data_IF_816058597045
#
_entry.id   IF_816058597045
#
_cell.length_a   1.000
_cell.length_b   1.000
_cell.length_c   1.000
_cell.angle_alpha   90.00
_cell.angle_beta   90.00
_cell.angle_gamma   90.00
#
_symmetry.space_group_name_H-M   'P 1'
#
loop_
_entity.id
_entity.type
_entity.pdbx_description
1 polymer ?
#
# COMPACT_ATOMS: atom_id res chain seq x y z
N UNK A 1 -28.43 2.40 -12.51
CA UNK A 1 -29.30 2.95 -11.15
C UNK A 1 -28.80 3.69 -10.26
N UNK A 2 -28.23 5.10 -10.50
CA UNK A 2 -28.14 6.08 -10.08
C UNK A 2 -29.53 6.87 -9.81
N UNK A 3 -30.09 7.08 -8.89
CA UNK A 3 -31.18 8.00 -8.16
C UNK A 3 -32.21 6.76 -8.17
N UNK A 4 -32.12 5.51 -8.62
CA UNK A 4 -33.14 4.83 -8.39
C UNK A 4 -33.49 3.75 -7.23
N UNK A 5 -32.12 4.29 -6.08
CA UNK A 5 -32.33 3.10 -4.76
C UNK A 5 -33.25 4.33 -4.28
N UNK A 6 -33.79 3.85 -2.54
CA UNK A 6 -34.89 4.42 -1.71
C UNK A 6 -33.57 5.69 -0.70
N UNK A 7 -34.16 6.32 -0.53
CA UNK A 7 -33.44 7.99 0.29
C UNK A 7 -32.49 7.35 1.40
N UNK A 8 -32.87 5.83 1.80
CA UNK A 8 -32.36 5.40 3.11
C UNK A 8 -31.02 4.27 2.62
N UNK A 9 -30.54 4.08 1.05
CA UNK A 9 -29.38 3.66 0.50
C UNK A 9 -28.02 4.70 0.72
N UNK A 10 -27.07 4.03 1.30
CA UNK A 10 -25.85 4.35 0.45
C UNK A 10 -24.81 3.29 0.01
N UNK A 11 -24.95 3.60 -1.04
CA UNK A 11 -23.74 2.90 -2.21
C UNK A 11 -22.01 3.20 -1.26
N UNK A 12 -21.46 1.53 -0.97
CA UNK A 12 -20.46 1.48 -0.60
C UNK A 12 -19.43 1.35 -1.64
N UNK A 13 -18.31 1.85 -1.38
CA UNK A 13 -17.59 1.70 -3.07
C UNK A 13 -16.21 1.76 -2.72
N UNK A 14 -15.00 0.19 -2.65
CA UNK A 14 -14.04 0.10 -2.59
C UNK A 14 -12.91 1.24 -3.16
N UNK A 15 -12.20 1.85 -2.14
CA UNK A 15 -11.55 3.20 -2.79
C UNK A 15 -10.61 2.90 -4.17
N UNK A 16 -10.46 1.84 -4.70
CA UNK A 16 -10.20 1.78 -5.89
C UNK A 16 -10.62 0.57 -6.88
N UNK A 17 -10.30 0.14 -8.34
CA UNK A 17 -11.38 -0.38 -9.10
C UNK A 17 -10.58 -2.13 -8.77
N UNK A 18 -9.97 -2.42 -7.70
CA UNK A 18 -9.28 -3.49 -7.79
C UNK A 18 -9.49 -4.04 -5.97
N UNK A 19 -9.01 -4.11 -5.29
CA UNK A 19 -9.76 -4.92 -4.01
C UNK A 19 -8.49 -4.40 -2.62
N UNK A 20 -8.62 -3.02 -2.98
CA UNK A 20 -7.34 -2.69 -1.58
C UNK A 20 -5.71 -2.70 -1.88
N UNK A 21 -5.50 -2.97 -3.25
CA UNK A 21 -4.44 -2.61 -3.22
C UNK A 21 -3.25 -1.75 -2.34
N UNK A 22 -2.24 -1.55 -1.89
CA UNK A 22 -1.08 -0.56 -1.39
C UNK A 22 -1.61 0.87 -2.02
N UNK A 23 -1.54 0.75 -3.35
CA UNK A 23 -1.50 1.66 -4.03
C UNK A 23 -3.07 1.36 -5.29
N UNK A 24 -3.91 2.21 -5.66
CA UNK A 24 -4.90 1.75 -6.90
C UNK A 24 -5.80 3.43 -7.21
N UNK A 25 -5.57 3.62 -8.73
CA UNK A 25 -6.39 4.62 -9.03
C UNK A 25 -7.67 4.34 -8.04
N UNK A 26 -8.48 5.73 -7.83
CA UNK A 26 -9.86 5.72 -7.13
C UNK A 26 -10.53 5.17 -8.16
N UNK A 27 -11.52 4.60 -7.72
CA UNK A 27 -12.63 4.13 -8.45
C UNK A 27 -13.62 5.22 -9.12
N UNK A 28 -14.03 4.66 -10.10
CA UNK A 28 -14.51 5.79 -11.01
C UNK A 28 -16.07 6.18 -10.69
N UNK A 29 -16.41 5.22 -10.16
CA UNK A 29 -17.90 5.06 -9.64
C UNK A 29 -18.04 6.23 -8.63
N UNK A 30 -17.11 6.89 -7.72
CA UNK A 30 -17.28 8.25 -7.26
C UNK A 30 -17.16 9.64 -8.03
N UNK A 31 -16.71 9.23 -9.19
CA UNK A 31 -17.36 10.49 -10.16
C UNK A 31 -18.79 10.09 -10.76
N UNK A 32 -19.49 8.69 -11.06
CA UNK A 32 -20.23 8.23 -11.87
C UNK A 32 -22.09 8.43 -11.38
N UNK A 33 -21.53 8.33 -9.68
CA UNK A 33 -22.84 8.72 -9.04
C UNK A 33 -23.16 9.84 -8.27
N UNK A 34 -24.55 10.45 -9.00
CA UNK A 34 -24.50 12.07 -8.42
C UNK A 34 -25.97 12.27 -7.87
N UNK A 35 -27.03 11.23 -7.99
CA UNK A 35 -28.15 11.41 -6.99
C UNK A 35 -28.20 10.30 -5.90
N UNK A 36 -27.45 8.84 -5.81
CA UNK A 36 -27.40 8.35 -5.19
C UNK A 36 -25.84 8.67 -3.96
N UNK A 37 -26.26 8.49 -2.49
CA UNK A 37 -25.23 8.76 -1.89
C UNK A 37 -24.66 8.04 -1.75
N UNK A 38 -23.02 8.02 -2.13
CA UNK A 38 -21.87 6.76 -1.83
C UNK A 38 -21.51 7.09 -0.99
N UNK A 39 -20.38 6.21 -0.37
CA UNK A 39 -19.30 6.37 0.58
C UNK A 39 -18.03 5.48 0.35
N UNK A 40 -16.88 6.41 0.27
CA UNK A 40 -15.46 5.24 0.25
C UNK A 40 -15.70 4.38 1.51
N UNK A 41 -15.03 2.95 1.29
CA UNK A 41 -14.88 1.61 1.85
C UNK A 41 -12.94 1.86 1.98
N UNK A 42 -12.39 1.71 2.79
CA UNK A 42 -11.03 1.86 3.03
C UNK A 42 -10.56 0.58 3.94
N UNK A 43 -9.94 -0.70 3.20
CA UNK A 43 -9.50 -1.65 4.02
C UNK A 43 -8.58 -1.41 5.51
N UNK A 44 -8.83 -1.30 6.59
CA UNK A 44 -8.27 -1.62 8.04
C UNK A 44 -6.74 -2.70 7.89
N UNK A 45 -7.46 -4.09 7.68
CA UNK A 45 -6.76 -4.93 7.56
C UNK A 45 -5.43 -5.07 6.80
N UNK A 46 -4.48 -5.18 7.06
CA UNK A 46 -3.17 -5.62 6.07
C UNK A 46 -3.14 -6.77 5.46
N UNK A 47 -4.44 -7.58 4.58
CA UNK A 47 -4.26 -8.60 3.79
C UNK A 47 -3.28 -8.59 2.92
N UNK A 48 -2.73 -7.90 1.88
CA UNK A 48 -1.68 -7.77 1.19
C UNK A 48 -0.80 -7.90 1.42
N UNK A 49 -0.41 -7.27 2.91
CA UNK A 49 0.77 -6.61 3.45
C UNK A 49 1.75 -7.51 4.66
N UNK A 50 1.83 -8.49 4.06
CA UNK A 50 2.57 -10.09 4.89
C UNK A 50 1.61 -10.42 5.84
N UNK A 51 0.12 -10.47 5.84
CA UNK A 51 -0.89 -10.82 6.64
C UNK A 51 -0.25 -10.01 8.18
N UNK A 52 -0.46 -9.03 8.02
CA UNK A 52 -0.12 -7.88 9.08
C UNK A 52 1.17 -7.89 9.53
N UNK A 53 1.81 -8.83 9.28
CA UNK A 53 3.25 -8.77 9.11
C UNK A 53 4.23 -7.40 8.85
N UNK A 54 3.82 -6.71 7.77
CA UNK A 54 4.87 -5.51 7.49
C UNK A 54 4.21 -4.47 8.45
N UNK A 55 4.87 -3.17 8.28
CA UNK A 55 4.55 -2.31 9.07
C UNK A 55 4.67 -1.31 7.72
N UNK A 56 3.16 -0.71 7.82
CA UNK A 56 2.42 -0.25 6.63
C UNK A 56 1.39 0.84 6.96
N UNK A 57 1.64 2.06 7.35
CA UNK A 57 1.32 3.10 7.56
C UNK A 57 -0.07 3.75 6.62
N UNK A 58 -1.87 3.26 6.52
CA UNK A 58 -2.47 3.66 5.27
C UNK A 58 -2.46 4.96 5.59
N UNK A 59 -3.01 5.61 6.52
CA UNK A 59 -3.50 7.36 6.19
C UNK A 59 -2.99 8.14 5.00
N UNK A 60 -1.23 7.68 3.82
CA UNK A 60 -1.29 8.47 3.33
C UNK A 60 -1.61 8.04 2.58
N UNK A 61 -2.51 6.73 1.91
CA UNK A 61 -3.08 5.98 0.99
C UNK A 61 -4.74 6.60 0.86
N UNK A 62 -5.39 6.30 2.62
CA UNK A 62 -6.22 7.30 2.44
C UNK A 62 -6.73 8.28 1.92
N UNK A 63 -5.67 9.29 2.49
CA UNK A 63 -5.28 10.94 1.84
C UNK A 63 -5.39 10.74 0.79
N UNK A 64 -4.49 9.84 -0.19
CA UNK A 64 -4.49 10.32 -1.63
C UNK A 64 -5.94 9.89 -2.51
N UNK A 65 -6.56 8.86 -2.05
CA UNK A 65 -7.61 8.71 -2.38
C UNK A 65 -9.23 9.87 -2.46
N UNK A 66 -9.19 10.60 -0.65
CA UNK A 66 -10.16 11.60 -0.15
C UNK A 66 -9.86 12.95 -1.50
N UNK A 67 -8.41 12.71 -1.11
CA UNK A 67 -8.41 14.17 -2.04
C UNK A 67 -8.25 14.32 -3.30
N UNK A 68 -8.11 12.87 -4.13
CA UNK A 68 -8.33 12.81 -5.84
C UNK A 68 -9.53 13.56 -6.38
N UNK A 69 -9.06 14.78 -7.35
CA UNK A 69 -10.75 15.15 -7.94
C UNK A 69 -10.90 13.90 -8.95
N UNK A 70 -12.46 14.09 -8.71
CA UNK A 70 -13.25 13.09 -9.63
C UNK A 70 -13.57 14.11 -11.03
N UNK A 71 -13.68 14.97 -10.72
CA UNK A 71 -13.81 16.36 -12.01
C UNK A 71 -15.60 16.29 -12.54
N UNK A 72 -16.11 15.65 -11.79
CA UNK A 72 -17.74 15.49 -11.89
C UNK A 72 -18.12 16.51 -12.00
N UNK A 73 -17.66 17.82 -11.23
CA UNK A 73 -17.90 18.57 -11.26
C UNK A 73 -17.35 20.06 -11.83
N UNK A 74 -16.26 19.69 -12.45
CA UNK A 74 -15.29 20.55 -13.01
C UNK A 74 -14.24 20.06 -11.78
N UNK A 75 -12.94 21.24 -11.65
CA UNK A 75 -12.04 21.14 -10.68
C UNK A 75 -12.72 21.18 -8.95
N UNK A 76 -11.43 20.64 -8.27
CA UNK A 76 -12.62 20.84 -6.48
C UNK A 76 -13.52 19.65 -6.64
N UNK A 77 -13.71 19.01 -7.50
CA UNK A 77 -14.84 17.64 -7.41
C UNK A 77 -14.38 16.25 -6.25
N UNK A 78 -13.56 16.62 -5.23
CA UNK A 78 -12.92 15.88 -4.43
C UNK A 78 -13.81 14.70 -4.01
N UNK A 79 -13.38 13.59 -3.66
CA UNK A 79 -13.92 12.31 -3.11
C UNK A 79 -14.15 12.65 -2.04
N UNK A 80 -13.44 12.93 -0.94
CA UNK A 80 -14.14 13.73 0.25
C UNK A 80 -15.44 14.70 -0.16
N UNK A 81 -15.25 15.34 -1.05
CA UNK A 81 -16.72 16.08 -1.07
C UNK A 81 -17.71 15.64 -1.75
N UNK A 82 -17.80 14.63 -2.70
CA UNK A 82 -18.47 13.69 -3.55
C UNK A 82 -19.16 13.47 -1.95
N UNK A 83 -18.87 12.40 -1.16
CA UNK A 83 -19.04 11.84 0.03
C UNK A 83 -19.67 12.34 1.41
N UNK A 84 -19.26 13.69 1.39
CA UNK A 84 -19.34 14.21 2.60
C UNK A 84 -20.59 15.41 2.53
N UNK A 85 -21.20 15.16 1.54
CA UNK A 85 -22.76 16.50 1.25
C UNK A 85 -22.41 17.50 0.59
N UNK A 86 -21.09 17.91 0.38
CA UNK A 86 -20.60 19.33 0.39
C UNK A 86 -20.85 19.24 -1.14
N UNK A 87 -20.97 18.51 -2.08
CA UNK A 87 -20.70 18.26 -3.38
C UNK A 87 -22.19 18.27 -3.86
N UNK A 88 -22.38 17.36 -3.63
CA UNK A 88 -23.97 16.44 -3.92
C UNK A 88 -24.86 16.74 -2.37
N UNK A 89 -25.94 17.74 -2.68
CA UNK A 89 -26.94 17.44 -1.37
C UNK A 89 -27.43 16.17 -0.48
N UNK A 90 -26.47 15.34 -0.57
CA UNK A 90 -27.12 14.29 0.27
C UNK A 90 -27.08 13.99 1.60
N UNK A 91 -28.27 13.92 2.32
CA UNK A 91 -28.24 13.87 3.49
C UNK A 91 -27.46 12.28 4.73
N UNK A 92 -26.83 11.87 3.58
CA UNK A 92 -26.43 10.29 4.75
C UNK A 92 -25.42 10.26 3.58
N UNK A 93 -24.70 10.42 5.05
CA UNK A 93 -22.78 10.60 4.33
C UNK A 93 -21.90 9.58 5.50
N UNK A 94 -20.93 9.13 4.72
CA UNK A 94 -20.24 7.68 6.24
C UNK A 94 -18.85 7.43 5.12
N UNK A 95 -17.93 6.71 5.76
CA UNK A 95 -16.59 5.97 5.42
C UNK A 95 -17.16 4.67 6.12
N UNK A 96 -16.65 3.82 5.26
CA UNK A 96 -17.12 2.28 5.67
C UNK A 96 -15.35 1.88 5.93
N UNK A 97 -15.23 0.89 6.69
CA UNK A 97 -13.85 0.64 7.11
C UNK A 97 -14.05 -0.97 7.20
N UNK A 98 -13.44 -1.69 6.66
CA UNK A 98 -13.36 -2.88 6.28
C UNK A 98 -11.92 -3.78 6.99
N UNK A 99 -12.36 -4.57 8.16
CA UNK A 99 -11.42 -5.15 8.80
C UNK A 99 -11.62 -6.75 9.22
N UNK A 100 -10.20 -7.49 9.39
CA UNK A 100 -10.55 -9.03 9.78
C UNK A 100 -9.71 -8.55 11.54
N UNK A 101 -10.31 -8.85 12.34
CA UNK A 101 -9.77 -9.05 13.70
C UNK A 101 -9.52 -10.62 14.22
N UNK A 102 -8.68 -11.18 14.40
CA UNK A 102 -8.45 -12.35 14.89
C UNK A 102 -8.25 -12.01 16.78
N UNK A 103 -7.75 -13.70 17.36
CA UNK A 103 -7.63 -13.39 18.69
C UNK A 103 -6.46 -13.08 18.99
N UNK A 104 -5.83 -11.93 18.36
CA UNK A 104 -4.70 -11.37 18.62
C UNK A 104 -5.16 -10.13 19.66
N UNK A 105 -3.96 -10.32 20.60
CA UNK A 105 -3.72 -9.03 21.53
C UNK A 105 -4.20 -7.75 21.27
N UNK A 106 -3.19 -7.49 20.16
CA UNK A 106 -3.77 -6.55 19.20
C UNK A 106 -4.20 -6.31 18.07
N UNK A 107 -5.49 -7.53 18.05
CA UNK A 107 -5.97 -7.23 16.56
C UNK A 107 -6.01 -7.15 15.17
N UNK A 108 -4.96 -6.89 15.07
CA UNK A 108 -4.19 -6.56 13.96
C UNK A 108 -2.87 -6.98 13.52
N UNK A 109 -2.38 -7.81 14.25
CA UNK A 109 -1.06 -8.52 14.09
C UNK A 109 -0.10 -7.64 14.68
N UNK A 110 -0.09 -6.36 14.39
CA UNK A 110 1.10 -5.47 14.18
C UNK A 110 0.47 -4.61 15.55
N UNK A 111 1.68 -4.23 15.71
CA UNK A 111 1.17 -3.15 17.15
C UNK A 111 1.45 -1.94 16.30
N UNK A 112 2.09 -1.51 15.18
CA UNK A 112 1.46 -0.05 14.40
C UNK A 112 0.55 -0.18 13.62
N UNK A 113 -0.06 -1.40 13.55
CA UNK A 113 -1.57 -1.41 12.78
C UNK A 113 -2.41 -0.74 13.99
N UNK A 114 -2.86 -0.39 14.88
CA UNK A 114 -3.20 0.31 15.65
C UNK A 114 -3.33 1.71 14.96
N UNK A 115 -2.15 2.35 14.78
CA UNK A 115 -1.97 3.39 14.00
C UNK A 115 -2.88 3.52 12.58
N UNK A 116 -3.48 2.64 12.02
CA UNK A 116 -4.24 2.52 11.07
C UNK A 116 -5.84 2.90 11.52
N UNK A 117 -6.17 1.79 12.54
CA UNK A 117 -7.57 2.54 13.37
C UNK A 117 -7.54 3.70 13.54
N UNK A 118 -6.60 4.02 14.23
CA UNK A 118 -6.88 5.25 14.39
C UNK A 118 -6.74 6.46 13.50
N UNK A 119 -5.83 6.32 12.23
CA UNK A 119 -6.02 7.26 11.67
C UNK A 119 -7.46 7.30 10.85
N UNK A 120 -7.82 5.98 10.54
CA UNK A 120 -9.35 5.74 10.12
C UNK A 120 -10.43 6.60 10.58
N UNK A 121 -10.35 6.41 12.48
CA UNK A 121 -11.10 7.11 13.14
C UNK A 121 -11.18 8.80 12.45
N UNK A 122 -9.54 9.20 12.75
CA UNK A 122 -9.50 10.69 12.29
C UNK A 122 -9.89 11.46 10.94
N UNK A 123 -9.77 10.41 10.31
CA UNK A 123 -10.25 10.99 8.83
C UNK A 123 -11.40 10.34 8.41
N UNK A 124 -12.66 9.87 9.28
CA UNK A 124 -13.67 9.91 9.56
C UNK A 124 -14.43 10.96 9.68
N UNK A 125 -13.45 11.50 10.70
CA UNK A 125 -14.31 12.65 11.73
C UNK A 125 -14.19 13.79 11.12
N UNK A 126 -12.66 13.98 10.30
CA UNK A 126 -12.01 14.97 9.99
C UNK A 126 -11.61 14.83 8.72
N UNK A 127 -11.73 14.75 7.61
CA UNK A 127 -10.63 14.25 6.43
C UNK A 127 -9.96 15.27 5.98
N UNK A 128 -10.09 16.52 6.44
CA UNK A 128 -8.87 17.74 6.48
C UNK A 128 -7.50 17.59 7.11
N UNK A 129 -7.28 16.40 8.08
CA UNK A 129 -6.48 16.68 8.49
C UNK A 129 -5.35 15.69 7.58
N UNK A 130 -3.37 15.94 7.87
CA UNK A 130 -3.00 15.16 7.38
C UNK A 130 -2.86 14.21 8.06
N UNK A 131 -1.83 12.92 6.74
CA UNK A 131 -1.75 12.26 7.50
C UNK A 131 -0.53 12.06 8.42
N UNK A 132 0.84 13.09 8.52
CA UNK A 132 1.75 13.55 9.09
C UNK A 132 0.95 14.12 10.96
N UNK A 133 0.36 15.26 10.47
CA UNK A 133 -0.53 15.35 12.05
C UNK A 133 -1.04 14.02 12.48
N UNK A 134 -1.79 13.37 11.89
CA UNK A 134 -2.42 11.99 12.85
C UNK A 134 -1.49 10.82 12.47
N UNK A 135 -0.17 11.22 11.79
CA UNK A 135 0.67 9.72 12.84
C UNK A 135 1.42 10.49 14.05
N UNK A 136 2.15 11.99 13.81
CA UNK A 136 2.65 12.66 14.83
C UNK A 136 1.75 12.09 16.54
N UNK A 137 0.48 12.84 16.37
CA UNK A 137 -0.69 12.11 17.73
C UNK A 137 -1.00 10.99 17.87
N UNK A 138 -0.90 9.94 17.24
CA UNK A 138 -0.81 8.22 17.28
C UNK A 138 0.60 7.92 18.38
N UNK A 139 2.08 8.71 17.56
CA UNK A 139 3.06 8.21 18.15
C UNK A 139 3.21 8.78 19.58
N UNK A 140 2.62 9.96 19.82
CA UNK A 140 2.69 10.40 20.61
C UNK A 140 1.92 9.88 21.81
N UNK A 141 0.53 9.84 21.86
CA UNK A 141 -0.59 8.95 22.53
C UNK A 141 0.39 7.16 23.01
N UNK A 142 0.63 7.04 21.71
CA UNK A 142 1.30 5.84 21.86
C UNK A 142 2.46 5.67 22.70
N UNK A 143 3.85 6.13 22.86
CA UNK A 143 4.87 6.08 22.97
C UNK A 143 5.22 6.99 23.89
N UNK A 144 4.85 8.30 24.38
CA UNK A 144 5.03 9.27 25.62
C UNK A 144 4.54 9.02 26.92
N UNK A 145 3.55 8.11 26.91
CA UNK A 145 3.16 7.65 28.56
C UNK A 145 4.04 6.85 28.61
N UNK A 146 4.39 5.79 28.25
CA UNK A 146 5.24 4.50 28.23
C UNK A 146 6.35 4.79 28.55
N UNK A 147 7.14 6.23 28.34
CA UNK A 147 8.60 6.44 28.51
C UNK A 147 8.36 7.61 29.98
N UNK A 148 7.55 8.21 29.82
CA UNK A 148 7.03 8.89 31.43
C UNK A 148 6.67 7.76 32.45
N UNK A 149 6.09 6.71 32.20
CA UNK A 149 6.20 5.95 33.72
C UNK A 149 7.19 4.86 33.72
N UNK A 150 7.65 5.05 35.11
CA UNK A 150 8.76 4.02 35.55
C UNK A 150 8.46 2.76 35.26
N UNK A 151 9.15 1.66 34.19
CA UNK A 151 8.90 0.44 34.39
C UNK A 151 9.32 -0.41 35.39
N UNK A 152 9.74 0.05 36.45
CA UNK A 152 10.31 -0.18 38.24
C UNK A 152 10.09 0.70 39.05
N UNK A 153 9.82 0.09 39.93
CA UNK A 153 9.72 1.46 41.13
C UNK A 153 11.09 2.12 41.60
N UNK A 154 12.24 1.69 40.84
CA UNK A 154 13.33 2.44 40.73
C UNK A 154 13.97 3.15 39.48
N UNK A 155 13.48 3.13 38.98
CA UNK A 155 13.85 4.23 37.73
C UNK A 155 13.00 5.44 37.44
N UNK A 156 14.09 6.51 37.44
CA UNK A 156 14.37 8.12 37.54
C UNK A 156 13.58 8.66 36.61
N UNK A 157 12.77 9.90 37.07
CA UNK A 157 12.17 10.54 36.05
C UNK A 157 13.05 10.61 34.81
N UNK A 158 12.63 10.67 33.59
CA UNK A 158 13.58 11.00 32.30
C UNK A 158 14.31 12.40 32.33
N UNK A 159 15.37 12.77 32.25
CA UNK A 159 15.87 13.55 32.41
C UNK A 159 15.19 14.96 30.77
N UNK A 160 14.98 16.02 31.37
CA UNK A 160 14.64 17.15 29.82
C UNK A 160 15.95 16.90 28.37
N UNK A 161 16.87 16.33 28.79
CA UNK A 161 17.42 15.56 27.65
C UNK A 161 17.40 14.83 26.94
N UNK A 162 16.77 13.71 27.72
CA UNK A 162 16.28 12.35 26.91
C UNK A 162 14.76 12.53 27.07
N UNK A 163 14.09 13.22 27.39
CA UNK A 163 12.52 13.79 26.82
C UNK A 163 12.77 14.16 25.74
N UNK A 164 13.89 15.36 24.61
CA UNK A 164 13.75 16.35 24.54
C UNK A 164 14.88 15.05 22.65
N UNK A 165 15.10 14.42 23.44
CA UNK A 165 15.72 12.96 22.47
C UNK A 165 14.68 11.85 21.94
N UNK A 166 13.77 11.84 22.93
CA UNK A 166 12.24 11.06 22.63
C UNK A 166 11.55 11.87 21.36
N UNK A 167 11.36 13.04 22.05
CA UNK A 167 10.42 14.17 20.80
C UNK A 167 11.10 14.12 19.18
N UNK A 168 12.49 13.92 19.75
CA UNK A 168 12.93 13.99 18.18
C UNK A 168 12.80 13.20 17.96
N UNK A 169 13.23 11.62 18.06
CA UNK A 169 12.95 10.43 17.65
C UNK A 169 11.58 10.03 17.48
N UNK A 170 10.71 10.49 17.75
CA UNK A 170 8.96 10.27 17.10
C UNK A 170 8.67 11.16 16.58
N UNK A 171 9.27 12.33 16.10
CA UNK A 171 9.44 13.05 14.61
C UNK A 171 10.14 12.37 13.11
N UNK A 172 11.30 11.65 13.63
CA UNK A 172 11.68 10.66 12.81
C UNK A 172 11.15 9.51 12.23
N UNK A 173 10.28 8.74 13.72
CA UNK A 173 9.55 7.53 13.39
C UNK A 173 7.99 8.37 12.17
N UNK A 174 7.88 9.18 12.92
CA UNK A 174 6.51 9.88 11.91
C UNK A 174 6.92 9.88 10.28
N UNK A 175 7.97 11.19 10.03
CA UNK A 175 8.32 11.42 8.94
C UNK A 175 9.15 10.17 7.84
N UNK A 176 9.97 9.52 8.69
CA UNK A 176 10.31 8.47 7.71
C UNK A 176 9.98 6.96 7.97
N UNK A 177 9.23 6.39 8.98
CA UNK A 177 8.73 5.36 8.90
C UNK A 177 7.25 5.12 8.57
N UNK A 178 6.38 6.37 9.34
CA UNK A 178 5.36 6.15 8.97
C UNK A 178 4.90 6.48 7.48
N UNK A 179 5.34 7.61 7.45
CA UNK A 179 4.59 8.53 5.78
C UNK A 179 5.25 7.61 4.88
N UNK A 180 6.71 7.15 5.11
CA UNK A 180 7.23 6.42 3.83
C UNK A 180 6.83 4.72 3.52
N UNK A 181 6.41 4.39 4.52
CA UNK A 181 5.97 2.92 5.03
C UNK A 181 5.14 2.35 3.58
N UNK A 182 4.24 3.29 2.82
CA UNK A 182 3.01 2.68 1.98
C UNK A 182 4.18 2.64 1.08
N UNK A 183 4.84 4.05 0.62
CA UNK A 183 5.99 3.78 -0.74
C UNK A 183 6.58 2.64 -0.58
N UNK A 184 7.47 2.29 0.61
CA UNK A 184 8.47 1.27 0.51
C UNK A 184 7.77 0.00 0.06
N UNK A 185 6.54 -0.26 0.65
CA UNK A 185 5.51 -1.57 -0.12
C UNK A 185 5.40 -1.34 -1.70
N UNK A 186 5.02 -0.24 -1.78
CA UNK A 186 4.60 -0.02 -3.31
C UNK A 186 5.70 -0.27 -3.52
N UNK A 187 6.91 -0.21 -3.99
CA UNK A 187 8.31 0.03 -4.07
C UNK A 187 8.64 -1.89 -4.50
N UNK A 188 8.67 -2.39 -3.38
CA UNK A 188 9.18 -3.63 -3.05
C UNK A 188 8.06 -4.55 -3.60
N UNK A 189 6.91 -4.17 -3.84
CA UNK A 189 5.34 -4.84 -4.32
C UNK A 189 5.35 -5.24 -5.67
N UNK A 190 4.85 -3.42 -5.64
CA UNK A 190 3.98 -2.95 -7.34
C UNK A 190 4.33 -1.96 -7.73
N UNK A 191 5.78 -1.77 -7.96
CA UNK A 191 6.00 -0.18 -9.11
C UNK A 191 5.22 -0.06 -10.01
N UNK A 192 5.23 1.25 -10.29
CA UNK A 192 4.83 1.76 -11.63
C UNK A 192 3.34 1.47 -11.85
N UNK A 193 2.77 1.06 -11.04
CA UNK A 193 1.06 0.40 -11.25
C UNK A 193 0.88 -0.99 -11.49
N UNK A 194 1.77 -1.79 -11.26
CA UNK A 194 1.72 -3.05 -10.96
C UNK A 194 0.46 -3.69 -10.06
N UNK A 195 -0.34 -3.83 -10.10
CA UNK A 195 -1.01 -4.00 -8.80
C UNK A 195 -1.86 -5.30 -9.08
N UNK A 196 -2.58 -6.09 -8.43
CA UNK A 196 -3.19 -7.43 -8.18
C UNK A 196 -1.92 -8.49 -8.52
N UNK A 197 -0.56 -8.54 -8.31
CA UNK A 197 0.21 -9.81 -9.17
C UNK A 197 0.68 -10.73 -7.76
N UNK A 198 -0.43 -10.93 -7.15
CA UNK A 198 -0.46 -11.54 -5.96
C UNK A 198 -0.53 -12.92 -6.17
N UNK A 199 0.01 -14.05 -5.49
CA UNK A 199 -0.68 -15.25 -5.64
C UNK A 199 -2.55 -15.71 -5.03
N UNK A 200 -2.83 -15.64 -6.13
CA UNK A 200 -4.40 -16.03 -5.70
C UNK A 200 -5.17 -16.91 -4.63
N UNK A 201 -4.45 -18.03 -4.18
CA UNK A 201 -4.40 -18.60 -3.18
C UNK A 201 -4.03 -17.97 -1.51
N UNK A 202 -3.45 -17.31 -1.60
CA UNK A 202 -3.31 -16.82 -0.05
C UNK A 202 -2.85 -15.65 -0.17
N UNK A 203 -2.71 -14.42 -1.19
CA UNK A 203 -2.32 -12.88 -1.06
C UNK A 203 -1.38 -12.53 -0.33
N UNK A 204 -0.40 -13.50 -0.05
CA UNK A 204 0.98 -13.33 1.07
C UNK A 204 2.00 -12.59 0.52
N UNK A 205 2.03 -12.66 -1.04
CA UNK A 205 3.15 -11.64 -1.68
C UNK A 205 3.16 -11.64 -2.99
N UNK A 206 3.72 -11.35 -4.08
CA UNK A 206 3.72 -11.53 -5.16
C UNK A 206 4.31 -12.65 -6.02
N UNK A 207 3.41 -13.25 -6.89
CA UNK A 207 3.82 -14.85 -7.46
C UNK A 207 3.29 -14.37 -8.95
N UNK A 208 4.30 -13.49 -9.45
CA UNK A 208 3.49 -13.11 -10.95
C UNK A 208 3.19 -14.53 -12.06
N UNK A 209 3.98 -15.50 -11.79
CA UNK A 209 3.52 -16.79 -12.56
C UNK A 209 2.60 -17.36 -11.88
N UNK A 210 1.70 -16.97 -10.89
CA UNK A 210 0.75 -17.70 -10.07
C UNK A 210 -0.19 -17.81 -11.57
N UNK A 211 -0.58 -18.91 -11.67
CA UNK A 211 -1.52 -19.51 -12.84
C UNK A 211 -2.73 -20.81 -11.66
N UNK A 212 -3.83 -20.68 -11.85
CA UNK A 212 -4.89 -21.87 -11.14
C UNK A 212 -5.72 -22.10 -12.43
N UNK A 213 -5.33 -23.37 -12.71
CA UNK A 213 -6.38 -24.23 -13.84
C UNK A 213 -7.61 -23.90 -13.54
N UNK A 214 -8.14 -23.83 -14.35
CA UNK A 214 -9.95 -23.50 -13.91
C UNK A 214 -10.42 -22.57 -13.52
N UNK A 215 -9.24 -21.62 -12.55
CA UNK A 215 -10.05 -20.21 -12.15
C UNK A 215 -10.03 -18.92 -13.42
N UNK A 216 -10.67 -18.01 -13.09
CA UNK A 216 -11.46 -17.11 -13.83
C UNK A 216 -9.90 -16.22 -14.18
N UNK A 217 -9.47 -15.84 -15.65
CA UNK A 217 -8.31 -15.51 -15.93
C UNK A 217 -8.33 -13.94 -15.42
N UNK A 218 -8.94 -13.36 -15.28
CA UNK A 218 -9.17 -11.99 -14.26
C UNK A 218 -8.88 -11.50 -12.63
N UNK A 219 -8.71 -13.00 -12.06
CA UNK A 219 -8.00 -13.37 -10.91
C UNK A 219 -6.39 -13.81 -11.19
N UNK A 220 -5.94 -13.75 -12.32
CA UNK A 220 -4.25 -14.78 -11.91
C UNK A 220 -4.16 -13.18 -12.59
N UNK A 221 -2.07 -13.37 -12.18
CA UNK A 221 -1.72 -11.80 -11.79
C UNK A 221 -0.99 -11.98 -13.81
N UNK A 222 -0.32 -12.71 -14.35
CA UNK A 222 -0.70 -12.66 -15.78
C UNK A 222 -1.91 -11.97 -16.31
N UNK A 223 -3.09 -11.88 -16.08
CA UNK A 223 -4.30 -11.04 -16.73
C UNK A 223 -3.85 -9.24 -16.12
N UNK A 224 -2.85 -9.01 -15.10
CA UNK A 224 -2.88 -8.14 -14.76
C UNK A 224 -1.67 -7.14 -15.30
N UNK A 225 -0.33 -7.79 -14.95
CA UNK A 225 0.88 -7.31 -15.73
C UNK A 225 1.07 -8.04 -17.50
N UNK A 226 0.50 -8.93 -17.92
CA UNK A 226 0.73 -8.98 -19.49
C UNK A 226 1.89 -8.94 -19.68
N UNK A 227 2.87 -9.17 -19.10
CA UNK A 227 4.40 -9.45 -19.28
C UNK A 227 4.59 -10.32 -20.67
N UNK A 228 5.36 -9.84 -21.85
CA UNK A 228 5.80 -10.35 -22.69
C UNK A 228 7.10 -9.89 -23.43
N UNK A 229 7.89 -10.22 -24.41
CA UNK A 229 8.71 -9.89 -25.41
C UNK A 229 8.65 -7.89 -25.75
N UNK A 230 7.59 -7.76 -26.07
CA UNK A 230 7.20 -6.40 -26.40
C UNK A 230 7.07 -5.22 -24.92
N UNK A 231 6.67 -5.99 -23.74
CA UNK A 231 6.10 -5.22 -22.69
C UNK A 231 5.54 -5.39 -21.21
N UNK A 232 5.15 -4.55 -20.57
CA UNK A 232 4.30 -5.25 -19.46
C UNK A 232 3.10 -4.35 -18.59
N UNK A 233 2.20 -4.41 -18.00
CA UNK A 233 1.15 -3.51 -18.35
C UNK A 233 0.04 -3.94 -18.90
N UNK A 234 -1.13 -3.48 -18.59
CA UNK A 234 -2.28 -3.85 -18.91
C UNK A 234 -2.90 -2.53 -19.98
N UNK A 235 -3.00 -2.32 -21.01
CA UNK A 235 -3.57 -1.68 -21.93
C UNK A 235 -5.13 -1.16 -21.90
N UNK A 236 -5.50 -0.43 -20.42
CA UNK A 236 -6.88 0.37 -20.25
C UNK A 236 -6.97 1.46 -21.32
N UNK A 237 -6.03 2.21 -21.82
CA UNK A 237 -6.32 3.34 -22.88
C UNK A 237 -7.86 3.01 -23.80
N UNK A 238 -7.68 4.32 -24.29
CA UNK A 238 -8.92 4.05 -25.75
C UNK A 238 -8.33 3.05 -26.83
N UNK A 239 -7.39 2.86 -26.93
CA UNK A 239 -6.81 1.90 -27.72
C UNK A 239 -6.98 0.51 -27.21
N UNK A 240 -7.02 0.24 -25.92
CA UNK A 240 -7.11 -1.42 -25.50
C UNK A 240 -8.48 -1.42 -24.75
N UNK A 241 -8.86 -1.51 -23.24
CA UNK A 241 -10.07 -1.90 -22.68
C UNK A 241 -10.80 -0.41 -22.62
N UNK A 242 -10.36 0.96 -22.73
CA UNK A 242 -10.99 2.29 -22.84
C UNK A 242 -11.67 2.09 -21.46
N UNK A 243 -10.78 1.88 -20.52
CA UNK A 243 -11.87 1.63 -18.91
C UNK A 243 -10.79 3.31 -18.63
N UNK A 244 -10.03 4.58 -19.44
CA UNK A 244 -10.03 5.32 -18.78
C UNK A 244 -10.78 6.15 -19.40
N UNK A 245 -11.99 6.06 -20.16
CA UNK A 245 -13.12 7.22 -20.69
C UNK A 245 -14.21 6.80 -19.02
N UNK A 246 -14.18 6.14 -18.25
CA UNK A 246 -14.88 6.03 -17.08
C UNK A 246 -14.41 7.35 -16.22
N UNK A 247 -13.53 7.98 -15.97
CA UNK A 247 -13.14 9.20 -15.29
C UNK A 247 -13.36 10.42 -16.32
N UNK A 248 -13.73 11.76 -15.74
CA UNK A 248 -13.92 12.89 -16.12
C UNK A 248 -12.67 13.39 -16.70
N UNK A 249 -12.43 14.39 -17.62
CA UNK A 249 -12.27 15.26 -18.34
C UNK A 249 -11.43 16.61 -17.10
N UNK A 250 -10.51 16.99 -16.99
CA UNK A 250 -8.72 16.17 -17.57
C UNK A 250 -8.74 15.14 -17.41
N UNK A 251 -9.12 14.47 -16.59
CA UNK A 251 -8.25 12.93 -15.64
C UNK A 251 -8.46 12.42 -16.80
N UNK A 252 -9.01 11.58 -17.63
CA UNK A 252 -9.28 10.72 -18.37
C UNK A 252 -8.40 10.64 -19.86
N UNK A 253 -7.85 11.92 -20.37
CA UNK A 253 -6.98 12.32 -21.52
C UNK A 253 -5.67 11.94 -20.81
N UNK A 254 -5.28 12.96 -18.98
CA UNK A 254 -4.59 12.05 -18.83
C UNK A 254 -3.63 10.95 -18.72
N UNK A 255 -4.81 9.87 -17.89
CA UNK A 255 -4.87 8.68 -17.88
C UNK A 255 -4.50 7.95 -19.69
N UNK A 256 -5.01 8.63 -20.49
CA UNK A 256 -4.91 7.48 -21.91
C UNK A 256 -4.23 8.04 -22.57
N UNK A 257 -3.12 8.84 -21.88
CA UNK A 257 -2.04 8.98 -22.83
C UNK A 257 -0.80 8.73 -22.17
N UNK A 258 0.06 7.75 -22.55
CA UNK A 258 1.15 7.21 -22.04
C UNK A 258 2.30 8.38 -21.02
N UNK A 259 1.95 9.72 -21.94
CA UNK A 259 3.29 10.48 -21.92
C UNK A 259 2.87 11.53 -20.82
N UNK A 260 1.99 11.10 -20.26
CA UNK A 260 0.97 12.34 -19.07
C UNK A 260 0.59 11.12 -18.14
N UNK A 261 0.28 10.17 -18.10
CA UNK A 261 -0.04 9.42 -17.58
C UNK A 261 0.64 8.85 -16.17
N UNK A 262 0.04 9.30 -14.96
CA UNK A 262 1.38 9.80 -13.94
C UNK A 262 2.12 8.13 -13.26
N UNK A 263 3.32 8.31 -13.55
CA UNK A 263 4.22 7.04 -13.28
C UNK A 263 3.84 5.41 -12.73
N UNK A 264 3.95 6.20 -11.52
CA UNK A 264 2.71 5.45 -10.15
C UNK A 264 1.31 4.52 -10.73
N UNK A 265 1.08 4.25 -11.81
CA UNK A 265 -0.47 4.13 -12.25
C UNK A 265 0.10 3.85 -13.71
N UNK A 266 1.08 3.69 -14.81
CA UNK A 266 1.51 3.72 -15.61
C UNK A 266 1.05 2.65 -16.05
N UNK A 267 1.64 1.22 -15.20
CA UNK A 267 1.21 -0.04 -15.85
C UNK A 267 -0.16 -0.69 -15.87
N UNK A 268 -0.54 -0.19 -15.01
CA UNK A 268 -2.40 -0.16 -14.54
C UNK A 268 -2.60 0.27 -15.91
N UNK A 269 -2.72 1.44 -16.30
CA UNK A 269 -3.46 2.31 -17.43
C UNK A 269 -2.46 1.97 -19.27
N UNK A 270 -1.34 0.94 -19.48
CA UNK A 270 -0.97 0.81 -20.58
C UNK A 270 -0.12 -0.04 -20.05
N UNK A 271 -0.10 -1.07 -21.66
CA UNK A 271 1.42 -2.06 -22.08
C UNK A 271 2.40 -0.85 -22.15
N UNK A 272 3.71 -1.10 -21.82
CA UNK A 272 4.29 -0.26 -22.09
C UNK A 272 5.55 -1.24 -22.29
N UNK A 273 6.18 -0.76 -23.76
CA UNK A 273 7.85 -1.10 -24.20
C UNK A 273 8.81 -1.27 -22.56
N UNK A 274 9.34 -2.26 -22.34
CA UNK A 274 10.55 -2.58 -21.86
C UNK A 274 11.57 -1.40 -21.52
N UNK A 275 11.89 -1.06 -23.09
CA UNK A 275 13.14 0.49 -23.31
C UNK A 275 11.92 1.94 -23.08
N UNK A 276 10.78 1.70 -23.36
CA UNK A 276 10.13 3.07 -22.86
C UNK A 276 11.24 4.12 -21.91
N UNK A 277 11.56 5.26 -22.33
CA UNK A 277 12.03 6.16 -21.56
C UNK A 277 10.90 7.28 -20.57
N UNK A 278 11.49 6.57 -19.37
CA UNK A 278 10.83 7.05 -17.86
C UNK A 278 11.33 8.51 -17.50
N UNK A 279 10.88 8.95 -16.86
CA UNK A 279 10.92 11.07 -16.50
C UNK A 279 12.30 10.72 -15.97
N UNK A 280 12.66 9.77 -15.07
CA UNK A 280 14.31 10.00 -15.08
C UNK A 280 14.86 9.74 -15.85
N UNK A 281 15.09 9.66 -17.21
CA UNK A 281 15.57 9.11 -18.32
C UNK A 281 16.01 7.69 -18.27
N UNK A 282 15.45 6.96 -17.23
CA UNK A 282 15.95 5.46 -17.18
C UNK A 282 14.87 5.00 -18.13
N UNK A 283 15.02 3.24 -18.45
CA UNK A 283 14.23 2.80 -19.11
C UNK A 283 13.23 2.23 -18.24
N UNK A 284 11.83 1.42 -18.70
CA UNK A 284 11.39 1.17 -18.05
C UNK A 284 11.80 -0.11 -17.40
N UNK A 285 12.29 -0.85 -17.61
CA UNK A 285 12.82 -2.15 -17.09
C UNK A 285 14.29 -1.82 -15.97
N UNK A 286 14.95 -0.14 -15.89
CA UNK A 286 15.91 -0.66 -15.51
C UNK A 286 15.21 0.56 -14.05
N UNK A 287 13.87 1.52 -14.44
CA UNK A 287 12.85 1.99 -13.09
C UNK A 287 12.41 0.94 -12.60
N UNK A 288 11.80 -0.03 -12.83
CA UNK A 288 11.09 -1.10 -12.04
C UNK A 288 12.53 -2.05 -11.24
N UNK A 289 13.50 -2.40 -11.49
CA UNK A 289 15.02 -2.57 -11.07
C UNK A 289 15.20 -1.96 -9.73
N UNK A 290 15.31 -0.27 -10.20
CA UNK A 290 15.41 0.94 -8.79
C UNK A 290 14.64 0.71 -7.81
N UNK A 291 12.94 0.41 -8.65
CA UNK A 291 11.60 1.12 -7.48
C UNK A 291 12.25 -0.28 -6.43
N UNK A 292 12.42 -1.66 -7.15
CA UNK A 292 12.16 -2.60 -6.41
C UNK A 292 13.68 -2.90 -5.38
N UNK A 293 14.81 -2.20 -5.35
CA UNK A 293 15.80 -2.14 -4.72
C UNK A 293 15.76 -1.06 -3.87
N UNK A 294 15.09 0.16 -4.02
CA UNK A 294 14.67 1.21 -3.28
C UNK A 294 13.60 0.74 -1.92
N UNK A 295 12.84 -0.36 -2.50
CA UNK A 295 11.92 -0.51 -1.37
C UNK A 295 12.17 -1.70 -0.77
N UNK A 296 13.22 -2.64 -0.97
CA UNK A 296 14.14 -3.28 0.25
C UNK A 296 14.89 -2.29 0.98
N UNK A 297 15.57 -1.50 0.39
CA UNK A 297 16.49 -0.33 1.02
C UNK A 297 16.02 0.21 2.66
N UNK A 298 14.76 0.47 1.91
CA UNK A 298 13.81 1.25 2.75
C UNK A 298 13.41 0.37 4.45
N UNK A 299 13.29 -1.19 3.68
CA UNK A 299 12.92 -1.92 4.50
C UNK A 299 13.62 -2.04 5.59
N UNK A 300 15.01 -2.27 5.38
CA UNK A 300 16.59 -2.13 6.19
C UNK A 300 16.58 -0.81 6.90
N UNK A 301 16.15 0.52 6.23
CA UNK A 301 16.13 1.84 7.08
C UNK A 301 15.24 2.06 8.27
N UNK A 302 13.82 0.96 8.18
CA UNK A 302 12.74 1.28 9.46
C UNK A 302 13.33 0.37 10.64
N UNK A 303 14.49 -0.78 10.42
CA UNK A 303 14.65 -1.21 11.26
C UNK A 303 15.62 -0.47 12.09
N UNK A 304 16.47 0.67 11.57
CA UNK A 304 17.51 1.42 12.00
C UNK A 304 16.66 2.80 12.91
N UNK A 305 15.42 2.78 12.36
CA UNK A 305 14.67 3.89 12.52
C UNK A 305 14.59 3.73 13.98
N UNK A 306 13.91 2.39 13.89
CA UNK A 306 13.44 1.82 14.96
C UNK A 306 14.38 1.22 16.81
N UNK A 307 15.33 1.24 16.11
CA UNK A 307 16.75 0.63 17.02
C UNK A 307 16.60 1.54 18.63
N UNK A 308 16.71 2.91 18.25
CA UNK A 308 16.97 3.48 19.18
C UNK A 308 15.34 3.92 20.08
N UNK A 309 14.60 2.88 19.79
CA UNK A 309 13.21 3.11 20.72
C UNK A 309 13.67 2.39 21.94
N UNK A 310 14.62 1.12 22.03
CA UNK A 310 14.60 0.08 22.97
C UNK A 310 14.98 0.98 24.49
N UNK A 311 15.44 1.91 24.41
CA UNK A 311 15.39 2.43 25.82
C UNK A 311 14.16 3.18 26.35
N UNK A 312 13.11 3.53 25.71
CA UNK A 312 12.12 4.04 25.73
C UNK A 312 10.71 3.30 25.78
N UNK A 313 10.92 2.05 25.14
CA UNK A 313 9.47 1.41 25.20
C UNK A 313 9.30 0.56 26.23
N UNK A 314 8.09 -0.38 26.66
CA UNK A 314 8.76 -1.93 26.95
C UNK A 314 9.07 -2.65 26.11
N UNK A 315 10.05 -4.34 26.78
CA UNK A 315 11.06 -4.86 25.56
C UNK A 315 9.64 -5.59 25.17
N UNK A 316 8.54 -6.08 25.39
CA UNK A 316 8.12 -6.92 24.44
C UNK A 316 7.16 -6.41 23.55
N UNK A 317 6.48 -4.74 23.46
CA UNK A 317 6.43 -4.20 22.29
C UNK A 317 7.62 -4.20 21.45
N UNK A 318 8.66 -3.57 21.76
CA UNK A 318 10.11 -3.24 21.00
C UNK A 318 10.48 -4.30 20.28
N UNK A 319 10.76 -5.83 21.07
CA UNK A 319 11.29 -7.08 20.57
C UNK A 319 9.80 -7.03 19.39
N UNK A 320 8.38 -7.18 19.37
CA UNK A 320 7.83 -7.65 18.58
C UNK A 320 7.81 -6.81 17.36
N UNK A 321 7.73 -5.66 17.42
CA UNK A 321 7.69 -4.58 16.15
C UNK A 321 9.30 -4.96 15.84
N UNK A 322 10.30 -5.07 16.69
CA UNK A 322 11.71 -5.19 15.48
C UNK A 322 11.81 -6.77 14.83
N UNK A 323 11.15 -7.93 15.75
CA UNK A 323 11.25 -8.92 14.62
C UNK A 323 10.17 -8.43 13.31
N UNK A 324 9.11 -8.01 13.95
CA UNK A 324 8.31 -7.81 12.44
C UNK A 324 9.04 -6.92 11.05
N UNK A 325 9.76 -5.79 11.39
CA UNK A 325 10.60 -5.79 10.60
C UNK A 325 11.62 -6.00 10.04
N UNK A 326 12.20 -7.07 10.89
CA UNK A 326 13.27 -8.10 10.52
C UNK A 326 12.92 -9.04 9.13
N UNK A 327 10.90 -9.14 9.36
CA UNK A 327 10.33 -10.08 8.53
C UNK A 327 10.09 -9.54 6.86
N UNK A 328 9.65 -8.21 7.24
CA UNK A 328 9.25 -7.24 6.32
C UNK A 328 10.54 -7.17 5.04
N UNK A 329 11.53 -6.93 5.86
CA UNK A 329 12.87 -6.50 5.67
C UNK A 329 13.54 -7.91 4.64
N UNK A 330 13.28 -9.31 4.93
CA UNK A 330 13.53 -10.48 4.35
C UNK A 330 12.44 -10.83 2.87
N UNK A 331 11.00 -10.56 3.65
CA UNK A 331 10.12 -10.75 2.74
C UNK A 331 9.95 -9.48 1.13
N UNK A 332 10.77 -8.40 1.88
CA UNK A 332 10.76 -7.56 0.74
C UNK A 332 12.16 -8.11 -0.47
N UNK A 333 13.04 -8.66 0.35
CA UNK A 333 14.24 -9.03 -1.14
C UNK A 333 13.55 -10.32 -1.71
N UNK A 334 12.42 -11.62 -1.28
CA UNK A 334 11.93 -12.53 -1.77
C UNK A 334 11.34 -12.17 -2.50
N UNK A 335 10.23 -10.92 -2.68
CA UNK A 335 9.80 -10.32 -3.48
C UNK A 335 10.01 -9.41 -5.04
N UNK A 336 11.07 -8.99 -4.38
CA UNK A 336 11.90 -8.13 -5.68
C UNK A 336 12.43 -8.95 -6.37
N UNK A 337 13.00 -10.09 -5.36
CA UNK A 337 13.42 -11.26 -6.84
C UNK A 337 12.46 -12.11 -7.45
N UNK A 338 11.37 -12.24 -6.65
CA UNK A 338 10.21 -13.02 -7.44
C UNK A 338 9.78 -12.37 -8.83
N UNK A 339 9.91 -11.03 -8.59
CA UNK A 339 9.18 -9.87 -9.97
C UNK A 339 10.43 -10.00 -10.21
N UNK A 340 11.44 -9.74 -10.19
CA UNK A 340 13.01 -9.21 -11.37
C UNK A 340 13.30 -10.54 -11.86
N UNK A 341 13.50 -11.75 -11.80
CA UNK A 341 13.72 -12.73 -11.65
C UNK A 341 12.44 -13.33 -13.12
N UNK A 342 11.65 -13.15 -12.54
CA UNK A 342 10.17 -13.67 -13.52
C UNK A 342 10.04 -12.32 -14.56
N UNK A 343 9.73 -11.22 -14.59
CA UNK A 343 9.80 -10.16 -15.73
C UNK A 343 11.36 -10.17 -16.29
N UNK A 344 12.34 -10.56 -15.56
CA UNK A 344 13.76 -10.88 -16.72
C UNK A 344 13.79 -11.52 -17.92
N UNK A 345 12.64 -12.68 -18.09
CA UNK A 345 12.82 -13.38 -18.64
C UNK A 345 12.13 -13.03 -19.74
N UNK A 346 11.44 -11.89 -20.06
CA UNK A 346 10.15 -10.92 -21.07
C UNK A 346 11.52 -9.72 -21.32
N UNK A 347 11.90 -9.32 -20.87
CA UNK A 347 12.83 -7.85 -20.97
C UNK A 347 13.69 -8.47 -21.44
N UNK A 348 14.81 -9.51 -21.44
CA UNK A 348 15.61 -10.08 -21.73
C UNK A 348 16.99 -8.87 -21.49
N UNK A 349 16.54 -7.90 -20.49
CA UNK A 349 18.18 -6.80 -20.26
C UNK A 349 18.44 -7.02 -19.02
N UNK A 350 19.81 -7.07 -18.65
CA UNK A 350 19.89 -6.98 -17.09
C UNK A 350 20.07 -6.20 -16.19
N UNK A 351 19.58 -6.70 -15.10
CA UNK A 351 19.70 -5.75 -13.96
C UNK A 351 20.60 -4.48 -13.84
N UNK A 352 20.58 -3.48 -13.71
CA UNK A 352 21.75 -2.40 -13.24
C UNK A 352 22.90 -2.83 -12.92
N UNK A 353 24.12 -2.54 -12.91
CA UNK A 353 25.41 -3.24 -12.02
C UNK A 353 25.15 -2.69 -10.74
N UNK A 354 25.00 -1.49 -10.34
CA UNK A 354 24.64 -0.95 -8.59
C UNK A 354 23.87 -1.64 -7.67
N UNK A 355 22.83 -1.98 -8.56
CA UNK A 355 21.89 -2.44 -7.56
C UNK A 355 22.05 -3.82 -7.12
N UNK A 356 21.60 -4.30 -5.66
CA UNK A 356 21.53 -5.78 -5.49
C UNK A 356 21.36 -7.04 -6.35
N UNK A 357 22.05 -7.92 -6.71
CA UNK A 357 21.76 -8.90 -7.49
C UNK A 357 20.78 -10.05 -6.43
N UNK A 358 19.75 -10.36 -7.16
CA UNK A 358 18.72 -11.79 -6.89
C UNK A 358 19.59 -12.36 -5.70
N UNK A 359 19.08 -13.09 -4.78
CA UNK A 359 19.88 -13.92 -3.93
C UNK A 359 18.87 -15.67 -3.98
N UNK A 360 17.91 -15.37 -4.99
CA UNK A 360 17.31 -16.67 -5.00
C UNK A 360 17.19 -17.11 -6.15
N UNK A 361 16.76 -18.30 -6.73
CA UNK A 361 16.58 -19.23 -7.74
C UNK A 361 15.15 -19.01 -8.33
N UNK A 362 14.78 -18.65 -9.46
CA UNK A 362 13.46 -18.17 -9.73
C UNK A 362 12.95 -19.91 -9.99
N UNK A 363 13.62 -20.81 -10.29
CA UNK A 363 13.01 -21.90 -10.61
C UNK A 363 12.58 -22.34 -8.54
N UNK A 364 13.52 -22.38 -8.00
CA UNK A 364 13.17 -22.71 -6.31
C UNK A 364 11.91 -21.75 -5.85
N UNK A 365 12.11 -21.01 -6.52
CA UNK A 365 10.46 -19.89 -6.01
C UNK A 365 9.25 -20.61 -6.35
N UNK A 366 9.37 -20.71 -7.69
CA UNK A 366 8.17 -21.19 -8.55
C UNK A 366 7.36 -22.44 -7.92
N UNK A 367 8.62 -23.62 -7.72
CA UNK A 367 8.58 -25.10 -7.11
C UNK A 367 7.67 -24.39 -5.56
N UNK A 368 8.23 -23.60 -4.86
CA UNK A 368 7.72 -22.91 -3.43
C UNK A 368 6.18 -22.83 -3.74
N UNK A 369 5.84 -23.84 -2.87
CA UNK A 369 4.26 -23.81 -2.20
C UNK A 369 4.22 -23.59 -0.85
N UNK A 370 3.00 -21.82 -0.72
CA UNK A 370 3.04 -21.35 1.20
C UNK A 370 1.98 -22.63 1.08
N UNK A 371 1.94 -23.36 2.56
CA UNK A 371 1.15 -23.89 3.05
C UNK A 371 0.30 -23.37 3.83
N UNK A 372 -1.08 -22.73 3.70
CA UNK A 372 -2.09 -21.65 4.07
C UNK A 372 -2.75 -22.34 5.54
N UNK A 373 -2.86 -23.50 5.49
CA UNK A 373 -3.95 -24.45 6.39
C UNK A 373 -2.81 -24.54 7.93
N UNK A 374 -1.53 -24.49 7.91
CA UNK A 374 -1.19 -24.53 8.85
C UNK A 374 -0.01 -22.75 9.12
N UNK A 375 -0.68 -22.10 9.41
CA UNK A 375 -0.39 -20.47 9.78
C UNK A 375 1.02 -20.44 10.63
N UNK A 376 1.88 -20.95 10.66
CA UNK A 376 2.91 -20.89 11.49
C UNK A 376 3.81 -20.36 10.37
N UNK A 377 3.70 -18.95 10.22
CA UNK A 377 5.23 -18.22 9.73
C UNK A 377 5.16 -18.58 8.46
N UNK A 378 5.29 -17.83 7.01
CA UNK A 378 5.76 -17.93 5.78
C UNK A 378 7.20 -18.86 5.50
N UNK A 379 7.40 -19.67 5.08
CA UNK A 379 8.59 -20.65 5.60
C UNK A 379 10.22 -20.66 4.66
N UNK A 380 9.89 -18.95 5.09
CA UNK A 380 11.14 -18.38 4.68
C UNK A 380 11.71 -18.13 5.65
N UNK A 381 11.95 -19.34 6.83
CA UNK A 381 13.05 -19.65 7.49
C UNK A 381 12.84 -19.23 9.33
N UNK A 382 11.36 -19.19 9.21
CA UNK A 382 11.09 -18.98 11.42
C UNK A 382 11.32 -20.71 11.45
N UNK A 383 12.69 -21.11 12.30
CA UNK A 383 12.72 -21.68 13.09
C UNK A 383 12.35 -20.83 14.36
N UNK A 384 11.30 -21.88 15.12
CA UNK A 384 10.76 -21.01 16.52
C UNK A 384 11.99 -21.03 17.43
#
# INVERSE_FOLDING_TARGET
>A
MDGKFRDNVIVQIKNGPIDFQPREPFSPLFGAMKKTPVMPEFQITQEYLGFSNHLVFLAPMWKECLDSDTYVQGAGSTIARVTDGSLFPHSLTAIAGVTNIGDDINWCGHPFAQANWYAFGRLAWKHSLSSEQIGEEWLRQTFLPVALQPYNDSVNEISPKERQQLHSQLSLLNSQLLQESREAVVDYMMPLGLHHIFAWGHHYGPEPWCDIPGARPDWMPSYYHRADDGGIGFDRSSKGSNATAQYHSPLCEQLDNVDTCPENQLLWFHHVPWNHRMKSGRTLWAELCYAYDRGVQETRNFQKLWAPMEKYIDPERFRDVQHRLKIQARDAVWWKDACLLYFQQFSKQPIPYELERPVHELKDMMEYKLNITNFECPPYGFTK
#
